data_IF_752522148210
#
_entry.id   IF_752522148210
#
_cell.length_a   1.000
_cell.length_b   1.000
_cell.length_c   1.000
_cell.angle_alpha   90.00
_cell.angle_beta   90.00
_cell.angle_gamma   90.00
#
_symmetry.space_group_name_H-M   'P 1'
#
loop_
_entity.id
_entity.type
_entity.pdbx_description
1 polymer ?
#
# COMPACT_ATOMS: atom_id res chain seq x y z
N UNK A 1 -23.33 22.02 -4.23
CA UNK A 1 -21.57 21.25 -4.50
C UNK A 1 -21.44 20.32 -4.10
N UNK A 2 -21.03 19.11 -5.00
CA UNK A 2 -20.66 17.79 -4.22
C UNK A 2 -19.48 18.22 -3.76
N UNK A 3 -19.24 17.80 -2.50
CA UNK A 3 -18.10 17.72 -1.58
C UNK A 3 -17.40 16.70 -1.87
N UNK A 4 -16.56 16.88 -2.34
CA UNK A 4 -15.38 16.16 -2.71
C UNK A 4 -15.19 14.83 -1.79
N UNK A 5 -15.34 14.05 -1.08
CA UNK A 5 -14.64 13.21 0.13
C UNK A 5 -13.21 13.05 -0.51
N UNK A 6 -12.48 13.38 0.58
CA UNK A 6 -11.17 13.13 0.51
C UNK A 6 -10.83 11.57 0.01
N UNK A 7 -10.08 11.34 -1.05
CA UNK A 7 -9.50 10.05 -1.42
C UNK A 7 -8.46 9.93 -0.32
N UNK A 8 -9.21 8.78 0.69
CA UNK A 8 -8.04 8.13 1.14
C UNK A 8 -7.15 6.77 0.36
N UNK A 9 -5.54 7.02 1.20
CA UNK A 9 -4.88 6.05 0.76
C UNK A 9 -3.89 5.28 1.96
N UNK A 10 -3.12 4.09 1.58
CA UNK A 10 -2.78 3.68 2.28
C UNK A 10 -1.61 2.67 1.78
N UNK A 11 -0.12 3.50 1.76
CA UNK A 11 0.87 2.56 1.52
C UNK A 11 1.47 1.77 2.19
N UNK A 12 2.21 0.80 1.78
CA UNK A 12 2.77 -0.65 2.33
C UNK A 12 4.39 -0.67 1.39
N UNK A 13 4.74 -0.60 2.42
CA UNK A 13 6.63 -0.57 2.33
C UNK A 13 6.95 -1.90 2.37
N UNK A 14 7.78 -2.91 1.51
CA UNK A 14 7.49 -4.14 1.33
C UNK A 14 9.91 -4.27 1.24
N UNK A 15 9.84 -5.79 1.87
CA UNK A 15 11.08 -5.77 1.73
C UNK A 15 11.32 -7.01 0.68
N UNK A 16 10.60 -6.99 -0.51
CA UNK A 16 10.51 -8.01 -1.66
C UNK A 16 11.33 -7.45 -2.91
N UNK A 17 12.20 -8.35 -3.20
CA UNK A 17 12.93 -8.13 -4.17
C UNK A 17 12.24 -8.29 -5.73
N UNK A 18 11.27 -9.29 -5.55
CA UNK A 18 10.84 -10.02 -6.79
C UNK A 18 8.94 -9.31 -6.89
N UNK A 19 9.26 -8.67 -8.06
CA UNK A 19 7.87 -8.66 -8.31
C UNK A 19 6.54 -9.26 -8.85
N UNK A 20 7.84 -10.37 -9.05
CA UNK A 20 6.76 -11.33 -10.10
C UNK A 20 6.16 -12.43 -8.36
N UNK A 21 6.60 -12.16 -7.49
CA UNK A 21 6.08 -12.93 -6.14
C UNK A 21 4.65 -12.29 -5.84
N UNK A 22 4.93 -10.71 -6.18
CA UNK A 22 3.51 -9.98 -5.67
C UNK A 22 2.44 -9.71 -6.76
N UNK A 23 2.71 -10.03 -7.71
CA UNK A 23 1.57 -10.21 -8.75
C UNK A 23 0.36 -10.81 -8.53
N UNK A 24 0.78 -12.10 -8.25
CA UNK A 24 -0.79 -12.73 -7.68
C UNK A 24 -1.30 -12.30 -7.00
N UNK A 25 -0.39 -11.90 -5.75
CA UNK A 25 -1.49 -11.53 -4.80
C UNK A 25 -1.66 -9.82 -5.13
N UNK A 26 -1.52 -9.16 -5.95
CA UNK A 26 -2.19 -8.08 -6.32
C UNK A 26 -3.48 -8.24 -7.46
N UNK A 27 -3.25 -9.19 -8.06
CA UNK A 27 -4.50 -9.86 -9.07
C UNK A 27 -5.58 -10.62 -8.06
N UNK A 28 -5.24 -11.29 -6.96
CA UNK A 28 -6.39 -11.73 -6.32
C UNK A 28 -7.08 -10.47 -5.73
N UNK A 29 -6.19 -9.15 -5.01
CA UNK A 29 -6.69 -8.27 -4.46
C UNK A 29 -7.70 -7.49 -5.64
N UNK A 30 -7.22 -7.64 -6.92
CA UNK A 30 -7.78 -6.61 -7.77
C UNK A 30 -8.76 -6.98 -7.90
N UNK A 31 -9.10 -8.54 -8.28
CA UNK A 31 -10.09 -9.13 -8.03
C UNK A 31 -11.55 -9.70 -7.34
N UNK A 32 -11.10 -9.09 -6.30
CA UNK A 32 -11.92 -9.15 -5.19
C UNK A 32 -12.41 -7.32 -4.55
N UNK A 33 -11.16 -6.35 -4.87
CA UNK A 33 -11.80 -4.80 -4.28
C UNK A 33 -11.38 -3.93 -5.99
N UNK A 34 -11.00 -4.48 -7.11
CA UNK A 34 -10.89 -3.36 -7.94
C UNK A 34 -12.06 -2.54 -8.03
N UNK A 35 -13.28 -2.92 -8.39
CA UNK A 35 -14.27 -1.82 -8.26
C UNK A 35 -14.82 -0.99 -7.20
N UNK A 36 -13.75 -0.37 -5.92
CA UNK A 36 -14.10 0.66 -5.00
C UNK A 36 -12.26 0.70 -4.74
N UNK A 37 -10.85 -0.09 -5.30
CA UNK A 37 -9.97 0.41 -4.49
C UNK A 37 -9.38 0.37 -5.29
N UNK A 38 -8.68 1.12 -6.33
CA UNK A 38 -7.25 1.20 -7.14
C UNK A 38 -6.25 0.38 -6.05
N UNK A 39 -5.59 -0.05 -6.81
CA UNK A 39 -4.11 -0.82 -6.30
C UNK A 39 -2.93 -0.24 -7.13
N UNK A 40 -1.57 -0.25 -6.96
CA UNK A 40 -0.38 0.56 -7.35
C UNK A 40 0.34 -0.54 -6.85
N UNK A 41 1.52 -0.95 -7.44
CA UNK A 41 2.67 -1.56 -7.30
C UNK A 41 4.02 -0.80 -7.74
N UNK A 42 4.89 0.13 -7.06
CA UNK A 42 6.08 0.93 -7.43
C UNK A 42 7.27 0.50 -6.48
N UNK A 43 8.56 -0.22 -7.86
CA UNK A 43 9.93 -0.65 -7.27
C UNK A 43 10.41 0.50 -6.97
N UNK A 44 11.19 0.58 -5.68
CA UNK A 44 11.84 1.59 -5.16
C UNK A 44 13.48 1.13 -4.84
N UNK A 45 14.06 1.97 -5.05
CA UNK A 45 15.62 1.54 -4.27
C UNK A 45 16.03 2.56 -3.54
N UNK A 46 17.28 2.51 -2.50
CA UNK A 46 17.89 3.22 -1.62
C UNK A 46 16.56 3.59 -0.42
N UNK A 47 15.82 3.01 -0.20
CA UNK A 47 15.11 3.73 0.78
C UNK A 47 16.06 3.71 1.90
N UNK A 48 16.02 4.42 3.00
CA UNK A 48 16.68 4.33 4.32
C UNK A 48 15.91 3.04 5.54
N UNK A 49 14.56 2.89 5.50
CA UNK A 49 14.08 1.29 5.83
C UNK A 49 14.45 -0.17 4.75
N UNK A 50 15.22 -0.11 4.44
CA UNK A 50 15.31 -1.05 3.35
C UNK A 50 14.20 -1.69 2.27
N UNK A 51 12.93 -0.92 2.14
CA UNK A 51 12.20 -1.01 1.27
C UNK A 51 12.64 -0.71 -0.05
N UNK A 52 11.85 -2.23 -0.79
CA UNK A 52 12.36 -2.51 -2.19
C UNK A 52 11.47 -2.18 -2.96
N UNK A 53 9.76 -2.77 -2.54
CA UNK A 53 8.46 -2.41 -3.30
C UNK A 53 7.64 -1.45 -2.27
N UNK A 54 7.06 -0.55 -3.27
CA UNK A 54 5.31 0.11 -2.48
C UNK A 54 4.45 -0.47 -3.06
N UNK A 55 3.64 -0.97 -2.09
CA UNK A 55 1.87 -0.86 -2.68
C UNK A 55 1.34 0.03 -2.02
N UNK A 56 0.10 0.81 -3.17
CA UNK A 56 -0.81 1.33 -2.61
C UNK A 56 -1.98 0.71 -2.70
N UNK A 57 -3.01 1.41 -2.04
CA UNK A 57 -4.45 1.37 -1.86
C UNK A 57 -4.80 2.56 -1.69
N UNK A 58 -5.72 3.18 -2.93
CA UNK A 58 -6.27 4.29 -2.79
C UNK A 58 -8.00 4.00 -2.96
N UNK A 59 -9.12 4.95 -2.31
CA UNK A 59 -10.14 4.89 -2.78
C UNK A 59 -11.13 6.08 -2.38
N UNK A 60 -11.87 6.45 -2.95
CA UNK A 60 -13.26 7.28 -2.48
C UNK A 60 -13.95 6.57 -1.46
N UNK A 61 -14.00 5.61 -1.18
CA UNK A 61 -14.40 5.21 0.11
C UNK A 61 -13.74 4.61 1.30
N UNK A 62 -13.52 5.28 2.28
CA UNK A 62 -13.06 5.36 3.30
C UNK A 62 -13.00 3.89 4.04
N UNK A 63 -14.21 3.07 3.98
CA UNK A 63 -14.92 2.36 4.82
C UNK A 63 -14.09 0.80 3.79
N UNK A 64 -14.01 0.76 2.74
CA UNK A 64 -13.59 0.01 1.69
C UNK A 64 -11.51 -0.28 1.71
N UNK A 65 -11.10 0.93 2.35
CA UNK A 65 -9.51 0.76 2.70
C UNK A 65 -9.20 0.03 3.60
N UNK A 66 -10.00 0.15 4.70
CA UNK A 66 -9.40 -0.97 5.77
C UNK A 66 -9.62 -2.24 5.44
N UNK A 67 -10.53 -2.62 5.03
CA UNK A 67 -10.49 -4.10 4.33
C UNK A 67 -9.59 -4.94 3.42
N UNK A 68 -9.87 -3.76 2.64
CA UNK A 68 -8.50 -4.42 1.80
C UNK A 68 -7.11 -4.02 1.80
N UNK A 69 -7.11 -3.25 3.01
CA UNK A 69 -5.68 -3.52 3.78
C UNK A 69 -5.22 -4.44 4.35
N UNK A 70 -6.10 -4.77 5.37
CA UNK A 70 -6.15 -6.09 5.88
C UNK A 70 -5.71 -7.49 5.18
N UNK A 71 -7.05 -7.58 4.55
CA UNK A 71 -6.57 -8.46 3.35
C UNK A 71 -5.29 -8.83 2.62
N UNK A 72 -5.12 -7.25 2.17
CA UNK A 72 -3.48 -7.49 1.52
C UNK A 72 -2.60 -8.03 2.55
N UNK A 73 -1.90 -7.30 4.15
CA UNK A 73 -1.39 -7.78 5.06
C UNK A 73 -1.64 -9.61 4.87
N UNK A 74 -2.95 -10.32 4.81
CA UNK A 74 -2.94 -11.92 4.79
C UNK A 74 -2.63 -12.38 3.76
N UNK A 75 -2.56 -11.97 2.22
CA UNK A 75 -2.05 -12.38 1.54
C UNK A 75 -0.48 -11.79 1.54
N UNK A 76 -0.13 -11.40 1.51
CA UNK A 76 1.74 -10.88 2.52
C UNK A 76 2.50 -12.07 2.66
N UNK A 77 3.73 -12.49 2.35
CA UNK A 77 4.45 -13.11 2.98
C UNK A 77 5.21 -13.03 4.26
N UNK A 78 5.02 -13.74 5.56
CA UNK A 78 5.42 -13.08 6.64
C UNK A 78 6.86 -12.29 6.57
N UNK A 79 7.13 -11.76 7.13
CA UNK A 79 7.99 -10.66 7.65
C UNK A 79 8.65 -9.68 6.27
N UNK A 80 7.87 -9.75 5.23
CA UNK A 80 7.95 -8.89 3.78
C UNK A 80 7.34 -7.71 4.19
N UNK A 81 6.23 -7.30 5.18
CA UNK A 81 5.67 -5.72 5.58
C UNK A 81 6.98 -5.10 6.49
N UNK A 82 7.13 -4.06 5.57
CA UNK A 82 8.39 -3.29 6.78
C UNK A 82 7.49 -2.04 7.73
N UNK A 83 6.46 -1.57 6.54
CA UNK A 83 5.50 -0.70 7.55
C UNK A 83 4.45 -0.23 6.86
N UNK A 84 3.20 0.45 7.09
CA UNK A 84 2.50 1.08 6.55
C UNK A 84 2.27 2.56 7.07
N UNK A 85 1.69 3.12 6.04
CA UNK A 85 1.43 4.52 6.08
C UNK A 85 -0.10 4.85 5.58
N UNK A 86 -1.04 5.65 6.07
CA UNK A 86 -2.15 6.24 5.71
C UNK A 86 -2.08 7.56 5.22
N UNK A 87 -3.00 8.21 4.35
CA UNK A 87 -3.44 8.98 4.24
C UNK A 87 -2.15 9.93 3.68
N UNK A 88 -1.47 9.55 3.28
CA UNK A 88 -0.15 9.78 2.60
C UNK A 88 -0.23 11.13 1.42
N UNK A 89 -0.45 12.02 2.16
CA UNK A 89 -0.17 13.93 1.21
C UNK A 89 1.05 14.08 0.65
N UNK A 90 1.65 13.21 0.84
CA UNK A 90 3.29 13.41 0.02
C UNK A 90 4.19 12.05 0.83
N UNK A 91 4.95 11.86 0.17
CA UNK A 91 5.28 10.64 0.32
C UNK A 91 6.79 11.53 0.96
N UNK A 92 6.95 11.59 1.64
CA UNK A 92 8.47 12.15 2.60
C UNK A 92 9.12 11.27 3.30
N UNK A 93 10.36 11.09 2.50
CA UNK A 93 11.90 10.01 2.88
C UNK A 93 11.67 10.07 4.97
N UNK A 94 11.24 10.72 5.46
CA UNK A 94 11.77 11.26 7.02
C UNK A 94 11.01 10.87 7.70
N UNK A 95 10.46 9.15 7.55
CA UNK A 95 10.20 8.97 8.79
C UNK A 95 11.28 8.07 9.56
N UNK A 96 11.98 8.78 9.99
CA UNK A 96 13.16 8.59 11.17
C UNK A 96 12.75 9.68 12.44
N UNK A 97 11.98 9.10 12.80
CA UNK A 97 11.43 9.57 14.19
C UNK A 97 12.53 9.02 15.18
N UNK A 98 14.33 9.06 15.35
CA UNK A 98 14.83 9.19 16.71
C UNK A 98 14.20 10.12 17.48
N UNK A 99 13.69 9.90 19.15
CA UNK A 99 15.14 9.80 19.94
C UNK A 99 15.46 8.52 20.39
#
# INVERSE_FOLDING_TARGET
MATLNPFGNRVFRLDLYDEAAVAPLLDTLAGEWGGEVAIGSYPVTNQPDGARLLLTLESKRTDSLTPAAERLKELLPEGALIGEQRDVTRLTLDSVKNP
#
